data_IF_180764229978
#
_entry.id   IF_180764229978
#
_cell.length_a   1.000
_cell.length_b   1.000
_cell.length_c   1.000
_cell.angle_alpha   90.00
_cell.angle_beta   90.00
_cell.angle_gamma   90.00
#
_symmetry.space_group_name_H-M   'P 1'
#
loop_
_entity.id
_entity.type
_entity.pdbx_description
1 polymer ?
#
# COMPACT_ATOMS: atom_id res chain seq x y z
N UNK A 1 14.00 12.35 10.61
CA UNK A 1 13.51 11.36 10.22
C UNK A 1 11.92 11.61 9.88
N UNK A 2 11.33 11.00 8.32
CA UNK A 2 10.16 11.37 8.20
C UNK A 2 9.39 10.55 8.53
N UNK A 3 7.87 10.35 8.77
CA UNK A 3 6.48 9.48 9.05
C UNK A 3 6.41 9.15 7.86
N UNK A 4 5.70 7.37 8.73
CA UNK A 4 4.54 6.91 7.49
C UNK A 4 4.31 7.39 6.96
N UNK A 5 3.07 8.50 7.27
CA UNK A 5 2.16 9.19 6.93
C UNK A 5 2.63 10.30 5.60
N UNK A 6 4.13 10.70 6.28
CA UNK A 6 4.67 11.57 5.30
C UNK A 6 5.31 11.11 4.14
N UNK A 7 5.65 9.38 4.16
CA UNK A 7 6.41 8.83 3.38
C UNK A 7 5.47 8.47 2.03
N UNK A 8 4.26 8.14 2.75
CA UNK A 8 3.26 7.47 2.12
C UNK A 8 2.44 8.33 0.86
N UNK A 9 2.69 9.79 1.25
CA UNK A 9 2.34 10.89 0.97
C UNK A 9 2.76 11.45 -0.09
N UNK A 10 4.08 11.17 -0.12
CA UNK A 10 5.36 11.29 -0.77
C UNK A 10 4.74 10.62 -2.17
N UNK A 11 5.40 9.10 -2.14
CA UNK A 11 4.93 8.52 -2.82
C UNK A 11 3.84 8.79 -3.65
N UNK A 12 2.26 8.76 -3.04
CA UNK A 12 1.02 8.92 -3.59
C UNK A 12 1.48 10.02 -4.46
N UNK A 13 1.55 10.58 -4.27
CA UNK A 13 1.98 12.39 -5.37
C UNK A 13 2.97 12.11 -6.79
N UNK A 14 3.76 11.51 -6.20
CA UNK A 14 4.99 10.82 -6.90
C UNK A 14 3.97 10.06 -8.04
N UNK A 15 3.65 8.67 -7.68
CA UNK A 15 3.05 8.37 -8.29
C UNK A 15 1.55 8.80 -9.14
N UNK A 16 1.04 9.79 -8.55
CA UNK A 16 -0.19 10.80 -9.54
C UNK A 16 0.44 11.24 -10.47
N UNK A 17 1.46 11.99 -10.28
CA UNK A 17 1.65 12.85 -11.08
C UNK A 17 2.70 12.37 -12.42
N UNK A 18 3.09 10.91 -12.11
CA UNK A 18 3.61 10.27 -12.95
C UNK A 18 2.63 9.15 -13.71
N UNK A 19 2.18 8.52 -12.97
CA UNK A 19 1.19 7.47 -13.80
C UNK A 19 -0.47 8.34 -14.11
N UNK A 20 -0.65 9.06 -13.23
CA UNK A 20 -2.17 9.80 -13.35
C UNK A 20 -2.80 10.81 -14.21
N UNK A 21 -1.71 10.84 -15.41
CA UNK A 21 -1.90 11.74 -16.30
C UNK A 21 -2.71 11.54 -17.56
N UNK A 22 -3.43 12.41 -18.31
CA UNK A 22 -4.07 12.00 -19.48
C UNK A 22 -3.39 10.91 -20.90
N UNK A 23 -2.17 11.57 -20.83
CA UNK A 23 -1.47 11.48 -22.04
C UNK A 23 -0.51 9.94 -21.49
N UNK A 24 -0.23 9.20 -20.29
CA UNK A 24 -0.27 8.17 -19.42
C UNK A 24 -0.90 7.06 -20.17
N UNK A 25 -0.84 5.97 -20.85
CA UNK A 25 -0.96 5.17 -20.90
C UNK A 25 -0.31 3.70 -21.32
N UNK A 26 -1.35 2.80 -20.31
CA UNK A 26 -2.11 2.60 -20.07
C UNK A 26 -1.87 3.70 -18.19
N UNK A 27 -3.40 4.27 -18.07
CA UNK A 27 -3.52 5.06 -16.96
C UNK A 27 -3.04 3.46 -15.56
N UNK A 28 -2.37 3.75 -14.56
CA UNK A 28 -2.21 2.98 -13.40
C UNK A 28 -3.27 3.76 -12.35
N UNK A 29 -3.39 3.06 -11.36
CA UNK A 29 -4.07 3.19 -10.38
C UNK A 29 -3.57 2.72 -8.78
N UNK A 30 -3.33 4.00 -7.65
CA UNK A 30 -3.21 3.73 -6.71
C UNK A 30 -3.97 4.41 -5.79
N UNK A 31 -4.61 3.33 -4.19
CA UNK A 31 -5.51 3.92 -3.37
C UNK A 31 -4.96 3.51 -2.41
N UNK A 32 -5.47 4.77 -1.00
CA UNK A 32 -5.59 4.00 0.36
C UNK A 32 -6.33 2.95 0.40
N UNK A 33 -6.44 2.27 1.61
CA UNK A 33 -7.27 1.04 2.26
C UNK A 33 -7.26 1.47 3.64
N UNK A 34 -8.30 1.79 4.22
CA UNK A 34 -8.46 2.57 5.60
C UNK A 34 -8.72 1.02 5.76
N UNK A 35 -8.09 0.77 6.89
CA UNK A 35 -8.82 -0.14 7.64
C UNK A 35 -8.53 -0.58 9.65
N UNK A 36 -8.97 1.09 9.99
CA UNK A 36 -9.05 0.91 11.62
C UNK A 36 -10.34 2.17 11.85
N UNK A 37 -10.71 1.30 12.39
CA UNK A 37 -12.22 2.13 13.27
C UNK A 37 -11.66 2.99 14.36
N UNK A 38 -12.67 4.06 14.69
CA UNK A 38 -12.52 5.27 15.71
C UNK A 38 -12.42 4.12 16.70
N UNK A 39 -13.10 3.35 17.56
CA UNK A 39 -13.79 3.09 18.38
C UNK A 39 -13.85 1.34 18.22
N UNK A 40 -14.19 0.62 19.55
CA UNK A 40 -14.70 -1.43 18.88
C UNK A 40 -15.78 -1.16 18.17
N UNK A 41 -17.03 -0.55 18.74
CA UNK A 41 -18.39 -0.85 17.74
C UNK A 41 -18.00 -0.36 15.80
N UNK A 42 -17.58 0.67 15.73
CA UNK A 42 -16.89 0.87 14.62
C UNK A 42 -15.86 -0.26 13.80
N UNK A 43 -15.15 -0.56 14.23
CA UNK A 43 -14.34 -1.75 14.34
C UNK A 43 -15.05 -2.94 14.08
N UNK A 44 -15.53 -3.27 14.92
CA UNK A 44 -16.61 -4.32 14.80
C UNK A 44 -17.97 -4.27 13.69
N UNK A 45 -18.22 -3.39 13.60
CA UNK A 45 -19.36 -2.45 12.42
C UNK A 45 -18.27 -3.15 10.64
N UNK A 46 -16.99 -2.23 10.67
CA UNK A 46 -16.33 -2.63 9.60
C UNK A 46 -15.48 -3.93 9.10
N UNK A 47 -15.59 -4.92 9.95
CA UNK A 47 -15.27 -6.03 10.13
C UNK A 47 -16.09 -6.90 9.29
N UNK A 48 -17.42 -6.59 10.15
CA UNK A 48 -18.80 -7.51 9.55
C UNK A 48 -18.85 -7.02 7.80
N UNK A 49 -18.41 -6.10 7.59
CA UNK A 49 -18.21 -5.81 5.67
C UNK A 49 -17.35 -6.02 5.24
N UNK A 50 -16.27 -6.58 5.85
CA UNK A 50 -14.97 -6.74 5.39
C UNK A 50 -13.29 -6.00 5.66
N UNK A 51 -13.70 -5.36 6.43
CA UNK A 51 -12.39 -4.90 7.47
C UNK A 51 -11.41 -6.28 7.45
N UNK A 52 -10.27 -5.76 7.27
CA UNK A 52 -9.50 -7.27 7.56
C UNK A 52 -8.05 -6.24 8.09
N UNK A 53 -8.04 -7.34 9.76
CA UNK A 53 -6.52 -6.73 10.35
C UNK A 53 -5.42 -6.90 9.37
N UNK A 54 -4.19 -5.82 9.24
CA UNK A 54 -3.02 -6.15 9.08
C UNK A 54 -3.41 -5.58 7.16
N UNK A 55 -4.32 -5.20 6.63
CA UNK A 55 -3.99 -5.20 5.39
C UNK A 55 -3.04 -4.17 4.82
N UNK A 56 -2.20 -4.33 3.89
CA UNK A 56 -1.25 -2.74 3.48
C UNK A 56 -2.19 -1.53 3.38
N UNK A 57 -1.37 -0.10 3.22
CA UNK A 57 -2.31 1.16 3.15
C UNK A 57 -2.49 1.38 2.03
N UNK A 58 -1.56 0.94 1.03
CA UNK A 58 -2.33 1.57 -0.29
C UNK A 58 -2.25 0.00 -1.34
N UNK A 59 -3.11 0.50 -2.30
CA UNK A 59 -2.87 -1.13 -3.55
C UNK A 59 -2.72 -0.32 -4.78
N UNK A 60 -1.74 -0.82 -5.55
CA UNK A 60 -1.54 -0.22 -6.82
C UNK A 60 -1.95 -1.20 -7.85
N UNK A 61 -2.84 -1.01 -8.43
CA UNK A 61 -3.31 -1.69 -10.17
C UNK A 61 -2.18 -1.15 -10.99
N UNK A 62 -1.73 -2.26 -11.64
CA UNK A 62 -0.75 -1.51 -13.07
C UNK A 62 -1.35 -1.95 -14.44
N UNK A 63 -2.52 -3.39 -14.48
CA UNK A 63 -2.90 -3.63 -15.45
C UNK A 63 -2.11 -5.10 -15.47
N UNK A 64 -1.28 -5.37 -15.20
CA UNK A 64 -0.42 -6.82 -15.03
C UNK A 64 -0.76 -7.16 -13.52
N UNK A 65 0.12 -6.43 -12.81
CA UNK A 65 -0.19 -7.05 -10.89
C UNK A 65 -0.62 -6.25 -10.56
N UNK A 66 -1.36 -6.84 -9.24
CA UNK A 66 -1.89 -6.10 -8.22
C UNK A 66 -0.87 -6.34 -6.92
N UNK A 67 -0.28 -4.75 -6.75
CA UNK A 67 0.61 -4.35 -5.33
C UNK A 67 -0.41 -4.14 -4.65
N UNK A 68 0.24 -4.92 -3.12
CA UNK A 68 0.15 -4.32 -1.85
C UNK A 68 1.36 -3.70 -1.23
N UNK A 69 1.01 -2.43 -0.82
CA UNK A 69 1.75 -1.66 -1.02
C UNK A 69 1.74 -0.89 0.31
N UNK A 70 2.88 -1.23 1.86
CA UNK A 70 2.84 -0.96 2.76
C UNK A 70 4.11 0.17 3.33
N UNK A 71 4.02 1.09 3.91
CA UNK A 71 5.15 2.36 4.20
C UNK A 71 5.37 2.01 5.70
N UNK A 72 6.49 2.25 5.96
CA UNK A 72 7.01 1.91 7.25
C UNK A 72 8.07 3.27 7.57
N UNK A 73 8.18 3.50 8.37
CA UNK A 73 9.47 4.64 8.86
C UNK A 73 10.60 3.92 8.82
N UNK A 74 11.87 4.68 9.23
CA UNK A 74 12.96 3.80 9.30
C UNK A 74 13.45 2.61 10.04
N UNK A 75 12.49 2.73 11.45
CA UNK A 75 12.38 2.22 12.20
C UNK A 75 11.42 1.35 12.95
N UNK A 76 10.19 1.22 11.94
CA UNK A 76 9.07 0.83 11.73
C UNK A 76 9.05 -0.69 11.51
N UNK A 77 8.20 -1.96 12.39
CA UNK A 77 8.55 -3.40 11.46
C UNK A 77 7.26 -3.83 11.45
N UNK A 78 7.01 -4.65 10.89
CA UNK A 78 6.08 -5.46 10.44
C UNK A 78 4.73 -5.85 11.66
N UNK A 79 3.73 -5.54 12.45
CA UNK A 79 2.95 -6.62 12.86
C UNK A 79 3.09 -8.10 12.80
N UNK A 80 2.86 -8.68 13.67
CA UNK A 80 2.30 -10.33 13.13
C UNK A 80 0.95 -10.38 11.99
N UNK A 81 0.21 -9.35 12.46
CA UNK A 81 -0.99 -9.13 11.48
C UNK A 81 -0.80 -8.93 9.75
N UNK A 82 0.08 -8.04 9.49
CA UNK A 82 1.00 -7.20 8.79
C UNK A 82 1.82 -8.86 7.60
N UNK A 83 2.70 -9.41 8.78
CA UNK A 83 3.14 -10.49 8.07
C UNK A 83 2.39 -11.94 7.89
N UNK A 84 1.30 -12.27 8.56
CA UNK A 84 0.16 -12.64 7.72
C UNK A 84 -0.19 -12.51 6.84
N UNK A 85 -0.90 -11.00 6.24
CA UNK A 85 -1.26 -10.78 5.16
C UNK A 85 -0.37 -10.61 4.11
N UNK A 86 1.00 -10.04 4.26
CA UNK A 86 1.73 -10.48 3.57
C UNK A 86 1.94 -11.67 2.63
N UNK A 87 2.04 -13.08 3.54
CA UNK A 87 2.38 -14.60 3.38
C UNK A 87 1.30 -15.09 2.44
N UNK A 88 -0.29 -14.36 3.01
CA UNK A 88 -1.35 -14.84 2.03
C UNK A 88 -1.68 -14.11 0.58
N UNK A 89 -0.69 -12.48 0.61
CA UNK A 89 -1.11 -12.22 -1.19
C UNK A 89 -0.11 -13.16 -1.95
N UNK A 90 0.94 -12.94 -0.89
CA UNK A 90 2.42 -13.47 -1.91
C UNK A 90 1.41 -14.79 -2.07
N UNK A 91 0.88 -15.96 -1.41
CA UNK A 91 0.47 -17.00 -1.92
C UNK A 91 -0.40 -17.30 -2.85
N UNK A 92 -1.33 -15.99 -3.68
CA UNK A 92 -1.98 -15.97 -4.36
C UNK A 92 -1.49 -15.51 -5.54
N UNK A 93 -0.32 -15.18 -5.41
CA UNK A 93 0.66 -14.89 -6.93
C UNK A 93 0.72 -13.45 -6.83
N UNK A 94 -0.08 -12.29 -5.66
CA UNK A 94 0.30 -10.92 -5.91
C UNK A 94 1.55 -10.67 -5.34
N UNK A 95 1.92 -9.05 -5.58
CA UNK A 95 2.96 -8.75 -5.03
C UNK A 95 3.23 -7.94 -3.83
N UNK A 96 3.52 -8.06 -3.24
CA UNK A 96 3.82 -6.92 -1.70
C UNK A 96 4.88 -6.10 -1.17
N UNK A 97 5.13 -5.11 -1.24
CA UNK A 97 5.82 -4.01 -0.75
C UNK A 97 6.09 -3.47 0.52
N UNK A 98 7.27 -3.27 0.90
CA UNK A 98 7.30 -2.63 2.52
C UNK A 98 8.19 -1.62 1.54
N UNK A 99 7.57 -0.28 1.76
CA UNK A 99 8.06 0.63 1.83
C UNK A 99 8.75 1.77 2.71
N UNK A 100 9.95 2.31 2.60
CA UNK A 100 10.35 3.14 4.00
C UNK A 100 10.82 4.28 3.06
N UNK A 101 10.83 4.81 2.11
CA UNK A 101 11.27 6.24 1.75
C UNK A 101 10.50 6.25 0.04
N UNK A 102 10.71 7.59 -0.38
CA UNK A 102 10.50 7.67 -1.74
C UNK A 102 11.03 6.79 -2.74
N UNK A 103 12.62 7.00 -2.25
CA UNK A 103 13.70 6.75 -3.22
C UNK A 103 13.36 5.22 -3.81
N UNK A 104 13.10 4.61 -2.51
CA UNK A 104 12.64 3.01 -2.62
C UNK A 104 12.00 2.55 -3.46
N UNK A 105 10.64 3.66 -3.56
CA UNK A 105 9.30 3.05 -3.91
C UNK A 105 9.56 3.93 -5.57
N UNK A 106 10.58 4.60 -5.92
CA UNK A 106 11.02 4.89 -7.21
C UNK A 106 11.80 3.72 -8.02
N UNK A 107 12.72 3.00 -7.16
CA UNK A 107 13.03 1.78 -7.05
C UNK A 107 12.30 0.87 -7.80
N UNK A 108 10.86 0.39 -6.81
CA UNK A 108 10.28 -0.71 -6.50
C UNK A 108 9.75 -0.90 -8.23
N UNK A 109 9.17 0.85 -8.44
CA UNK A 109 8.52 0.93 -9.60
C UNK A 109 9.23 0.85 -11.33
N UNK A 110 10.41 1.17 -11.09
CA UNK A 110 11.35 1.33 -12.39
C UNK A 110 11.52 0.01 -12.53
N UNK A 111 12.16 -1.33 -11.34
CA UNK A 111 12.53 -2.76 -11.79
C UNK A 111 11.56 -3.51 -11.68
N UNK A 112 10.11 -3.12 -11.33
CA UNK A 112 9.06 -4.21 -10.86
C UNK A 112 8.00 -3.95 -11.29
N UNK A 113 8.07 -2.86 -12.37
CA UNK A 113 6.71 -2.85 -13.25
C UNK A 113 6.54 -3.22 -14.48
#
# INVERSE_FOLDING_TARGET
>A
MLTESAIQQECVMYFRNKFGLKHHIPRLLMFSVPNEGKNMIEQSRKKAIGLMSGVSDTIIDTGKDIIYCEFKDAKGVQSPKQKEFQEHVESLGRKYWVIRSLEEFKNHLTTNH
#
